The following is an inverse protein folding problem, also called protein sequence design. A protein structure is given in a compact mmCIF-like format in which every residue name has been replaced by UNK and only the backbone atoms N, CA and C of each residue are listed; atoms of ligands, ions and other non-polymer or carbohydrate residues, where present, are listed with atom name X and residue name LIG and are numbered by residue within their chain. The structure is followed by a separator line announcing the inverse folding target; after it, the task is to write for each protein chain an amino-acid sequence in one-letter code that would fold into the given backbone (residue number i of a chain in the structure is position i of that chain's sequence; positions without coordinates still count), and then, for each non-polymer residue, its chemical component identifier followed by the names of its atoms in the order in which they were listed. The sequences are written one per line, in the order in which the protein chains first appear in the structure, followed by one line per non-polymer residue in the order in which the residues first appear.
data_IF_049915607495
#
_entry.id   IF_049915607495
#
_cell.length_a   1.000
_cell.length_b   1.000
_cell.length_c   1.000
_cell.angle_alpha   90.00
_cell.angle_beta   90.00
_cell.angle_gamma   90.00
#
_symmetry.space_group_name_H-M   'P 1'
#
loop_
_entity.id
_entity.type
_entity.pdbx_description
1 polymer ?
#
# COMPACT_ATOMS: atom_id res chain seq x y z
N UNK A 1 -0.04 3.37 -13.02
CA UNK A 1 0.00 3.25 -11.89
C UNK A 1 -0.24 1.94 -11.45
N UNK A 2 -1.15 1.15 -11.79
CA UNK A 2 -1.51 -0.45 -11.54
C UNK A 2 -0.25 -0.78 -11.58
N UNK A 3 0.68 -1.23 -12.60
CA UNK A 3 2.28 -2.17 -12.44
C UNK A 3 2.87 -1.47 -11.19
N UNK A 4 2.95 -0.35 -10.79
CA UNK A 4 3.67 -0.17 -9.96
C UNK A 4 3.11 -0.50 -8.76
N UNK A 5 1.75 -1.05 -8.45
CA UNK A 5 1.21 -1.06 -7.24
C UNK A 5 1.31 -2.67 -7.17
N UNK A 6 1.12 -3.50 -7.92
CA UNK A 6 1.80 -4.94 -8.73
C UNK A 6 3.09 -4.96 -7.95
N UNK A 7 4.16 -4.23 -8.52
CA UNK A 7 5.44 -4.30 -7.72
C UNK A 7 5.92 -3.72 -6.63
N UNK A 8 4.87 -3.00 -6.21
CA UNK A 8 5.51 -2.51 -4.77
C UNK A 8 4.61 -3.68 -3.80
N UNK A 9 3.91 -4.79 -4.05
CA UNK A 9 3.48 -5.88 -3.02
C UNK A 9 3.99 -6.88 -3.52
N UNK A 10 5.03 -6.75 -4.42
CA UNK A 10 5.65 -8.04 -4.55
C UNK A 10 6.84 -8.50 -3.70
N UNK A 11 6.68 -9.88 -3.74
CA UNK A 11 7.81 -10.22 -2.42
C UNK A 11 7.99 -9.50 -1.25
N UNK A 12 6.78 -8.82 -0.44
CA UNK A 12 6.89 -8.12 1.14
C UNK A 12 7.74 -9.08 1.87
N UNK A 13 9.09 -7.88 2.65
CA UNK A 13 9.79 -8.47 3.23
C UNK A 13 8.98 -9.07 4.60
N UNK A 14 7.99 -9.79 4.53
CA UNK A 14 7.12 -10.58 5.85
C UNK A 14 8.11 -10.86 7.06
N UNK A 15 9.15 -12.38 6.30
CA UNK A 15 9.94 -13.44 6.83
C UNK A 15 11.25 -12.48 7.55
N UNK A 16 11.68 -11.20 6.81
CA UNK A 16 12.92 -10.96 7.60
C UNK A 16 12.87 -10.55 8.82
N UNK A 17 14.19 -10.89 9.69
CA UNK A 17 14.22 -9.93 11.15
C UNK A 17 14.64 -8.37 10.56
N UNK A 18 15.18 -7.98 9.24
CA UNK A 18 15.55 -6.76 8.95
C UNK A 18 14.28 -5.68 8.93
N UNK A 19 14.74 -5.04 10.06
CA UNK A 19 13.64 -3.73 10.45
C UNK A 19 13.76 -2.81 8.67
N UNK A 20 15.01 -2.45 8.59
CA UNK A 20 15.54 -1.28 7.58
C UNK A 20 14.45 -1.89 6.83
N UNK A 21 14.70 -3.05 6.08
CA UNK A 21 14.12 -3.58 4.48
C UNK A 21 12.72 -3.82 5.01
N UNK A 22 11.95 -3.69 5.71
CA UNK A 22 10.20 -3.93 5.75
C UNK A 22 10.40 -1.95 5.96
N UNK A 23 10.45 -1.11 6.98
CA UNK A 23 10.70 0.23 6.44
C UNK A 23 10.70 1.14 5.20
N UNK A 24 11.40 0.18 4.42
CA UNK A 24 11.43 0.68 3.02
C UNK A 24 10.53 0.12 2.02
N UNK A 25 10.10 -1.36 2.14
CA UNK A 25 9.22 -2.15 1.93
C UNK A 25 7.81 -0.85 1.93
N UNK A 26 7.66 -0.72 3.08
CA UNK A 26 6.24 0.23 3.70
C UNK A 26 6.45 1.62 3.36
N UNK A 27 7.45 2.25 2.98
CA UNK A 27 7.55 3.40 2.72
C UNK A 27 7.59 3.22 1.44
N UNK A 28 7.78 2.37 0.32
CA UNK A 28 7.93 2.14 -1.03
C UNK A 28 6.30 2.22 -0.95
N UNK A 29 5.41 1.43 -0.51
CA UNK A 29 3.76 0.89 -1.00
C UNK A 29 2.98 2.31 -0.85
N UNK A 30 3.32 3.01 0.66
CA UNK A 30 2.27 3.97 0.79
C UNK A 30 2.80 5.28 0.28
N UNK A 31 4.14 5.34 -0.87
CA UNK A 31 4.34 5.90 -1.72
C UNK A 31 3.86 6.12 -3.35
N UNK A 32 3.71 4.62 -3.15
CA UNK A 32 2.86 4.39 -4.68
C UNK A 32 0.95 4.57 -4.26
N UNK A 33 0.39 4.21 -3.23
CA UNK A 33 -0.89 4.54 -2.83
C UNK A 33 -1.25 6.23 -2.89
N UNK A 34 -0.31 6.57 -2.17
CA UNK A 34 -0.22 8.17 -2.39
C UNK A 34 -0.73 8.76 -3.79
N UNK A 35 0.13 8.38 -3.99
CA UNK A 35 0.59 8.91 -5.95
C UNK A 35 -0.78 8.54 -6.89
N UNK A 36 -1.78 7.55 -5.99
CA UNK A 36 -3.11 7.40 -7.06
C UNK A 36 -3.63 8.58 -7.18
N UNK A 37 -4.95 8.82 -8.10
CA UNK A 37 -6.04 9.50 -8.52
C UNK A 37 -7.02 8.64 -7.69
N UNK A 38 -8.36 9.56 -6.83
CA UNK A 38 -9.26 8.38 -6.59
C UNK A 38 -10.05 7.90 -7.48
N UNK A 39 -10.02 8.32 -8.52
CA UNK A 39 -10.99 7.52 -9.24
C UNK A 39 -10.27 6.31 -10.01
N UNK A 40 -8.71 6.39 -10.02
CA UNK A 40 -8.36 4.66 -9.86
C UNK A 40 -7.90 4.17 -9.11
N UNK A 41 -8.27 4.11 -7.58
CA UNK A 41 -8.32 3.23 -6.71
C UNK A 41 -8.90 1.95 -7.01
N UNK A 42 -10.24 2.20 -7.15
CA UNK A 42 -11.43 1.02 -7.26
C UNK A 42 -10.88 -0.01 -8.28
N UNK A 43 -10.27 0.42 -9.70
CA UNK A 43 -9.72 -0.22 -10.56
C UNK A 43 -8.58 -0.49 -10.38
N UNK A 44 -7.54 -0.04 -9.52
CA UNK A 44 -6.53 -0.76 -8.31
C UNK A 44 -6.65 -1.97 -7.83
N UNK A 45 -7.66 -1.95 -6.96
CA UNK A 45 -7.87 -3.03 -5.67
C UNK A 45 -8.62 -3.53 -6.42
N UNK A 46 -9.78 -3.85 -7.86
CA UNK A 46 -10.15 -4.71 -8.74
C UNK A 46 -8.79 -5.48 -9.44
N UNK A 47 -7.92 -4.96 -9.82
CA UNK A 47 -6.77 -5.96 -10.63
C UNK A 47 -6.19 -7.03 -9.77
N UNK A 48 -6.25 -6.46 -7.69
CA UNK A 48 -5.55 -7.78 -6.83
C UNK A 48 -5.94 -8.34 -6.75
N UNK A 49 -5.25 -10.14 -6.57
CA UNK A 49 -5.66 -11.09 -6.26
C UNK A 49 -5.73 -11.15 -4.60
N UNK A 50 -6.67 -12.31 -3.82
CA UNK A 50 -7.30 -11.87 -3.02
C UNK A 50 -5.94 -11.90 -1.95
N UNK A 51 -5.10 -12.76 -1.95
CA UNK A 51 -3.41 -12.73 -0.76
C UNK A 51 -3.13 -11.24 -1.05
N UNK A 52 -2.97 -10.23 -2.26
CA UNK A 52 -2.45 -8.66 -2.54
C UNK A 52 -3.40 -8.11 -1.56
N UNK A 53 -5.26 -8.12 -2.07
CA UNK A 53 -5.72 -7.63 -0.99
C UNK A 53 -5.60 -7.65 0.47
N UNK A 54 -5.42 -8.48 0.87
CA UNK A 54 -4.96 -8.71 2.34
C UNK A 54 -3.36 -8.20 3.26
N UNK A 55 -2.58 -8.16 1.84
CA UNK A 55 -1.17 -7.34 1.77
C UNK A 55 -1.46 -6.12 1.95
N UNK A 56 -2.27 -5.48 0.73
CA UNK A 56 -2.73 -4.07 0.72
C UNK A 56 -3.12 -3.76 2.37
N UNK A 57 -4.11 -4.06 2.37
CA UNK A 57 -4.55 -3.85 3.92
C UNK A 57 -3.89 -3.57 5.07
N UNK A 58 -2.73 -4.86 5.15
CA UNK A 58 -1.50 -4.27 6.19
C UNK A 58 -0.59 -3.20 6.10
N UNK A 59 -0.23 -3.05 4.86
CA UNK A 59 0.29 -1.71 4.45
C UNK A 59 -0.38 -0.82 4.49
N UNK A 60 -1.72 -0.48 4.37
CA UNK A 60 -2.64 0.56 4.96
C UNK A 60 -2.84 0.77 6.56
N UNK A 61 -3.08 -0.07 7.45
CA UNK A 61 -3.08 0.10 8.80
C UNK A 61 -1.64 0.46 9.14
N UNK A 62 -0.69 -0.01 8.62
CA UNK A 62 1.02 0.57 9.18
C UNK A 62 1.14 1.76 8.21
N UNK A 63 0.39 2.28 7.29
CA UNK A 63 0.44 4.04 7.15
C UNK A 63 -0.47 4.86 8.25
N UNK A 64 -1.31 4.43 8.80
CA UNK A 64 -1.69 4.83 9.88
C UNK A 64 -1.35 4.93 10.64
N UNK A 65 -0.16 4.08 11.35
CA UNK A 65 1.05 4.32 12.27
C UNK A 65 1.61 5.25 12.28
N UNK A 66 2.01 5.93 10.61
CA UNK A 66 2.98 7.02 10.88
C UNK A 66 2.42 8.10 9.77
N UNK A 67 1.44 8.89 10.13
CA UNK A 67 0.18 9.82 9.53
C UNK A 67 1.21 10.73 8.82
N UNK A 68 1.48 10.82 7.46
CA UNK A 68 2.49 12.58 7.20
C UNK A 68 1.32 13.62 6.48
N UNK A 69 1.30 14.56 6.19
CA UNK A 69 0.68 15.20 5.45
C UNK A 69 -0.13 15.05 4.22
N UNK A 70 -1.95 14.77 4.45
CA UNK A 70 -2.96 14.61 3.36
C UNK A 70 -2.90 12.47 3.09
N UNK A 71 -1.37 11.78 3.73
CA UNK A 71 -1.61 10.42 3.36
C UNK A 71 -2.67 10.06 4.37
N UNK A 72 -3.35 10.34 5.32
CA UNK A 72 -4.49 9.54 5.86
C UNK A 72 -6.28 9.37 5.16
N UNK A 73 -5.74 10.65 4.73
CA UNK A 73 -7.26 11.30 3.64
C UNK A 73 -7.27 9.80 2.45
N UNK A 74 -6.20 9.69 1.59
CA UNK A 74 -6.08 9.09 0.75
C UNK A 74 -5.62 7.44 0.83
N UNK A 75 -5.15 7.02 2.69
CA UNK A 75 -5.29 5.78 2.95
C UNK A 75 -6.73 5.40 3.54
N UNK A 76 -7.70 6.32 3.84
CA UNK A 76 -9.13 6.23 4.22
C UNK A 76 -9.97 5.92 2.40
N UNK A 77 -9.17 6.29 1.59
CA UNK A 77 -10.01 5.91 0.22
C UNK A 77 -10.02 4.69 0.06
N UNK A 78 -8.37 4.26 -0.32
CA UNK A 78 -7.87 2.86 -0.26
C UNK A 78 -8.98 1.66 0.49
N UNK A 79 -8.65 2.00 1.91
CA UNK A 79 -9.61 1.29 2.80
C UNK A 79 -11.01 0.95 2.51
N UNK A 80 -11.76 1.84 1.87
CA UNK A 80 -13.15 1.90 1.17
C UNK A 80 -13.12 0.70 0.62
N UNK A 81 -11.95 0.77 -0.48
CA UNK A 81 -12.14 -0.21 -1.58
C UNK A 81 -11.61 -1.87 -1.30
#
# INVERSE_FOLDING_TARGET
MVGALHAALKNPPINTKNQTAKDRAENLVLKVLISFKTNEIEKAVQSLEKNDVDLLMKYIYKGFESPSDNSSAVLLQWHEK
#
